data_IF_400468618465
#
_entry.id   IF_400468618465
#
_cell.length_a   1.000
_cell.length_b   1.000
_cell.length_c   1.000
_cell.angle_alpha   90.00
_cell.angle_beta   90.00
_cell.angle_gamma   90.00
#
_symmetry.space_group_name_H-M   'P 1'
#
loop_
_entity.id
_entity.type
_entity.pdbx_description
1 polymer ?
#
# COMPACT_ATOMS: atom_id res chain seq x y z
N UNK A 1 -1.44 -104.44 -19.52
CA UNK A 1 -2.32 -103.59 -20.33
C UNK A 1 -3.54 -103.46 -18.97
N UNK A 2 -3.69 -102.88 -17.75
CA UNK A 2 -4.80 -102.74 -16.94
C UNK A 2 -4.59 -101.38 -16.44
N UNK A 3 -5.73 -99.90 -15.94
CA UNK A 3 -5.72 -99.33 -15.91
C UNK A 3 -5.00 -98.61 -14.62
N UNK A 4 -4.51 -97.83 -13.94
CA UNK A 4 -4.57 -97.19 -12.71
C UNK A 4 -5.84 -96.38 -12.41
N UNK A 5 -6.59 -96.43 -11.85
CA UNK A 5 -7.32 -95.17 -12.04
C UNK A 5 -6.93 -93.77 -11.23
N UNK A 6 -6.96 -92.97 -11.88
CA UNK A 6 -6.46 -91.45 -11.84
C UNK A 6 -7.03 -91.12 -10.93
N UNK A 7 -6.25 -91.11 -9.40
CA UNK A 7 -7.35 -90.40 -8.34
C UNK A 7 -7.40 -88.94 -8.53
N UNK A 8 -8.67 -88.39 -9.58
CA UNK A 8 -8.70 -86.72 -9.60
C UNK A 8 -9.22 -85.90 -7.90
N UNK A 9 -9.61 -86.78 -7.09
CA UNK A 9 -9.68 -86.45 -5.65
C UNK A 9 -8.83 -85.68 -4.75
N UNK A 10 -7.67 -86.01 -4.94
CA UNK A 10 -6.37 -85.83 -4.43
C UNK A 10 -5.81 -84.29 -4.76
N UNK A 11 -6.00 -84.02 -6.10
CA UNK A 11 -5.63 -82.73 -6.97
C UNK A 11 -6.09 -81.61 -6.33
N UNK A 12 -7.76 -81.39 -6.09
CA UNK A 12 -8.69 -80.69 -5.61
C UNK A 12 -8.56 -80.53 -4.34
N UNK A 13 -8.03 -81.48 -3.47
CA UNK A 13 -7.55 -81.37 -2.26
C UNK A 13 -6.77 -79.98 -1.82
N UNK A 14 -5.34 -79.96 -2.23
CA UNK A 14 -4.40 -79.23 -2.47
C UNK A 14 -4.92 -77.89 -2.71
N UNK A 15 -6.32 -77.35 -3.34
CA UNK A 15 -6.51 -76.06 -4.01
C UNK A 15 -7.13 -75.32 -2.76
N UNK A 16 -7.42 -76.48 -1.91
CA UNK A 16 -8.70 -75.63 -0.66
C UNK A 16 -7.66 -75.90 1.03
N UNK A 17 -6.62 -76.23 0.89
CA UNK A 17 -5.89 -76.18 1.45
C UNK A 17 -5.91 -74.91 2.45
N UNK A 18 -6.63 -74.76 3.60
CA UNK A 18 -6.74 -73.37 4.03
C UNK A 18 -6.26 -73.48 5.01
N UNK A 19 -4.43 -72.51 4.69
CA UNK A 19 -3.71 -72.64 5.53
C UNK A 19 -3.72 -71.42 6.47
N UNK A 20 -4.11 -71.96 8.10
CA UNK A 20 -4.34 -70.81 8.76
C UNK A 20 -3.39 -69.50 8.74
N UNK A 21 -2.43 -70.02 8.85
CA UNK A 21 -1.23 -68.19 7.93
C UNK A 21 -1.62 -67.93 6.82
N UNK A 22 -2.83 -67.92 5.91
CA UNK A 22 -2.78 -67.26 4.71
C UNK A 22 -4.35 -66.98 5.92
N UNK A 23 -5.17 -66.98 6.47
CA UNK A 23 -6.03 -66.19 7.40
C UNK A 23 -5.35 -65.57 8.19
N UNK A 24 -3.90 -65.49 9.15
CA UNK A 24 -3.31 -64.45 9.78
C UNK A 24 -2.85 -63.36 9.30
N UNK A 25 -2.33 -63.93 7.75
CA UNK A 25 -1.99 -62.84 7.10
C UNK A 25 -2.96 -61.94 5.85
N UNK A 26 -4.03 -61.89 5.86
CA UNK A 26 -5.47 -61.43 5.44
C UNK A 26 -6.22 -60.53 6.48
N UNK A 27 -5.96 -61.17 8.25
CA UNK A 27 -6.67 -60.62 9.13
C UNK A 27 -5.66 -59.03 9.30
N UNK A 28 -4.03 -60.04 9.19
CA UNK A 28 -2.82 -58.39 9.57
C UNK A 28 -2.95 -57.17 8.20
N UNK A 29 -3.59 -57.92 6.91
CA UNK A 29 -4.09 -56.65 6.41
C UNK A 29 -5.03 -55.72 6.28
N UNK A 30 -5.96 -56.57 6.94
CA UNK A 30 -6.93 -55.82 7.27
C UNK A 30 -6.66 -54.80 8.44
N UNK A 31 -6.21 -55.27 9.03
CA UNK A 31 -5.80 -54.42 10.99
C UNK A 31 -5.17 -53.64 10.56
N UNK A 32 -4.14 -53.56 9.30
CA UNK A 32 -3.21 -52.35 8.73
C UNK A 32 -3.80 -51.46 8.28
N UNK A 33 -5.49 -52.35 6.97
CA UNK A 33 -5.58 -51.10 6.33
C UNK A 33 -6.47 -50.37 7.24
N UNK A 34 -7.08 -50.96 8.54
CA UNK A 34 -8.16 -50.01 9.09
C UNK A 34 -7.37 -48.98 9.99
N UNK A 35 -6.16 -49.70 10.22
CA UNK A 35 -6.03 -48.66 11.25
C UNK A 35 -4.89 -47.38 10.11
N UNK A 36 -4.81 -47.74 9.25
CA UNK A 36 -4.42 -46.63 8.11
C UNK A 36 -5.21 -45.53 8.36
N UNK A 37 -6.43 -46.00 7.76
CA UNK A 37 -7.65 -45.22 7.59
C UNK A 37 -8.12 -44.02 8.84
N UNK A 38 -7.90 -45.24 9.80
CA UNK A 38 -7.86 -44.35 11.29
C UNK A 38 -6.97 -42.86 11.68
N UNK A 39 -6.00 -43.38 11.05
CA UNK A 39 -4.85 -42.59 11.40
C UNK A 39 -5.19 -41.06 9.85
N UNK A 40 -5.61 -41.62 9.16
CA UNK A 40 -5.72 -40.75 7.99
C UNK A 40 -6.61 -39.58 8.38
N UNK A 41 -7.98 -39.82 8.98
CA UNK A 41 -8.99 -39.10 9.67
C UNK A 41 -8.24 -38.16 10.27
N UNK A 42 -7.48 -38.54 11.32
CA UNK A 42 -6.81 -37.60 12.25
C UNK A 42 -5.26 -36.41 11.75
N UNK A 43 -5.15 -37.20 10.26
CA UNK A 43 -3.69 -36.46 10.06
C UNK A 43 -4.68 -35.29 9.17
N UNK A 44 -4.28 -34.34 10.33
CA UNK A 44 -4.70 -32.54 8.95
C UNK A 44 -3.11 -32.07 8.50
N UNK A 45 -3.51 -32.48 7.23
CA UNK A 45 -3.17 -31.81 5.98
C UNK A 45 -3.17 -30.22 6.14
N UNK A 46 -1.53 -29.46 6.81
CA UNK A 46 -1.57 -28.70 6.82
C UNK A 46 -1.45 -27.92 5.14
N UNK A 47 -2.54 -27.30 4.80
CA UNK A 47 -2.71 -26.84 3.14
C UNK A 47 -2.28 -25.20 3.18
N UNK A 48 -1.18 -24.80 3.61
CA UNK A 48 -0.01 -23.40 3.22
C UNK A 48 -0.46 -22.84 2.27
N UNK A 49 -1.56 -22.22 1.80
CA UNK A 49 -2.00 -21.46 1.24
C UNK A 49 -1.08 -20.00 0.82
N UNK A 50 0.12 -19.97 0.16
CA UNK A 50 0.88 -18.84 -0.44
C UNK A 50 0.23 -17.88 -0.63
N UNK A 51 -0.71 -17.00 -0.19
CA UNK A 51 -0.91 -15.59 -1.00
C UNK A 51 0.36 -14.65 -0.85
N UNK A 52 0.40 -14.66 -2.16
CA UNK A 52 0.71 -12.85 -2.85
C UNK A 52 0.25 -12.00 -2.13
N UNK A 53 0.52 -11.09 -1.10
CA UNK A 53 0.02 -10.11 -0.84
C UNK A 53 0.77 -8.97 -1.19
N UNK A 54 0.22 -8.18 -2.26
CA UNK A 54 0.88 -6.97 -2.55
C UNK A 54 0.65 -5.80 -1.44
N UNK A 55 1.60 -5.37 -0.99
CA UNK A 55 1.21 -4.21 0.20
C UNK A 55 1.27 -3.14 -1.16
N UNK A 56 0.14 -2.12 -1.02
CA UNK A 56 0.08 -0.98 -2.11
C UNK A 56 -0.03 -0.10 -1.08
N UNK A 57 1.16 0.88 -0.70
CA UNK A 57 1.17 1.85 0.02
C UNK A 57 0.20 2.82 -0.63
N UNK A 58 -1.05 3.47 0.09
CA UNK A 58 -1.93 4.06 -0.19
C UNK A 58 -1.78 5.42 -0.09
N UNK A 59 -0.55 5.81 -0.22
CA UNK A 59 -0.27 7.34 -0.18
C UNK A 59 -0.85 7.80 -1.80
N UNK A 60 -1.98 7.84 -1.73
CA UNK A 60 -2.19 9.08 -2.96
C UNK A 60 -1.51 10.34 -2.39
N UNK A 61 0.32 10.61 -2.67
CA UNK A 61 0.42 12.19 -2.35
C UNK A 61 -0.29 13.23 -3.13
N UNK A 62 -1.73 13.41 -2.58
CA UNK A 62 -2.15 14.96 -2.96
C UNK A 62 -1.76 15.97 -2.98
N UNK A 63 -0.86 16.33 -4.11
CA UNK A 63 -0.16 17.47 -4.40
C UNK A 63 -1.15 18.49 -4.28
N UNK A 64 -1.63 19.07 -2.89
CA UNK A 64 -1.87 20.07 -3.22
C UNK A 64 -0.87 21.28 -3.06
N UNK A 65 -1.26 21.42 -4.67
CA UNK A 65 -0.59 22.72 -4.83
C UNK A 65 -1.63 24.08 -4.56
N UNK A 66 -1.04 24.63 -3.77
CA UNK A 66 -1.67 25.72 -3.54
C UNK A 66 -1.58 26.72 -4.68
N UNK A 67 -2.37 27.22 -5.42
CA UNK A 67 -2.49 28.33 -6.69
C UNK A 67 -1.45 29.82 -6.33
N UNK A 68 -1.42 29.67 -4.86
CA UNK A 68 -0.46 31.58 -4.67
C UNK A 68 -0.18 31.76 -3.10
N UNK A 69 0.80 30.44 -3.67
CA UNK A 69 2.26 29.92 -2.66
C UNK A 69 3.21 31.39 -3.13
N UNK A 70 4.03 32.03 -2.66
CA UNK A 70 4.74 32.59 -3.50
C UNK A 70 6.37 31.54 -3.54
N UNK A 71 7.47 32.24 -4.33
CA UNK A 71 9.13 31.42 -4.89
C UNK A 71 9.65 31.08 -3.89
N UNK A 72 9.83 29.84 -3.77
CA UNK A 72 10.14 28.98 -2.62
C UNK A 72 11.86 29.32 -2.60
N UNK A 73 12.54 30.24 -1.44
CA UNK A 73 13.71 30.26 -1.50
C UNK A 73 14.66 29.17 -1.12
N UNK A 74 14.35 28.70 0.13
CA UNK A 74 14.93 27.29 0.48
C UNK A 74 14.36 26.40 1.24
N UNK A 75 14.46 25.42 1.18
CA UNK A 75 13.74 23.44 1.98
C UNK A 75 15.22 23.63 3.06
N UNK A 76 14.97 23.82 4.30
CA UNK A 76 16.01 23.63 5.53
C UNK A 76 15.79 22.36 6.36
N UNK A 77 14.99 21.40 5.68
CA UNK A 77 14.85 20.23 6.61
C UNK A 77 14.82 19.12 5.27
N UNK A 78 15.01 17.67 5.53
CA UNK A 78 14.99 16.49 4.75
C UNK A 78 14.20 15.73 5.17
N UNK A 79 14.09 14.56 4.44
CA UNK A 79 12.71 13.61 4.79
C UNK A 79 13.43 12.78 5.68
N UNK A 80 12.69 12.58 6.91
CA UNK A 80 13.39 11.91 7.90
C UNK A 80 13.86 12.99 8.91
N UNK A 81 13.92 14.03 8.99
CA UNK A 81 14.62 14.54 10.08
C UNK A 81 13.36 14.62 11.25
N UNK A 82 13.95 14.58 12.83
CA UNK A 82 13.53 15.19 13.95
C UNK A 82 13.35 16.58 13.67
N UNK A 83 12.00 17.36 13.72
CA UNK A 83 12.04 18.60 13.99
C UNK A 83 11.17 19.06 15.08
N UNK A 84 11.88 20.11 15.82
CA UNK A 84 11.12 20.66 17.06
C UNK A 84 10.24 21.57 17.15
N UNK A 85 9.23 21.85 17.95
CA UNK A 85 8.17 23.44 17.79
C UNK A 85 8.75 24.40 17.79
N UNK A 86 8.42 24.61 16.42
CA UNK A 86 8.93 26.47 16.21
C UNK A 86 9.86 25.99 15.17
N UNK A 87 10.84 25.63 14.70
CA UNK A 87 12.09 24.81 13.53
C UNK A 87 11.34 25.83 12.25
N UNK A 88 11.65 26.44 12.01
CA UNK A 88 11.79 27.08 10.58
C UNK A 88 12.09 25.37 9.23
N UNK A 89 10.93 25.54 8.66
CA UNK A 89 11.53 23.83 7.78
C UNK A 89 11.28 24.79 6.19
N UNK A 90 10.47 25.55 6.10
CA UNK A 90 10.49 26.32 4.85
C UNK A 90 10.95 27.69 5.08
N UNK A 91 11.21 28.68 3.98
CA UNK A 91 11.16 30.19 3.74
C UNK A 91 11.37 30.47 2.51
N UNK A 92 9.77 30.71 2.51
CA UNK A 92 9.39 31.55 1.28
C UNK A 92 10.01 32.74 0.64
N UNK A 93 10.09 33.20 -0.35
CA UNK A 93 10.80 34.43 -0.71
C UNK A 93 10.01 35.50 -1.40
N UNK A 94 9.94 36.61 -0.55
CA UNK A 94 9.02 37.42 -0.91
C UNK A 94 8.86 38.65 -1.44
N UNK A 95 10.74 38.55 -1.85
CA UNK A 95 11.25 39.71 -3.02
C UNK A 95 10.10 40.11 -4.36
N UNK A 96 9.66 39.41 -4.74
CA UNK A 96 8.53 40.01 -5.40
C UNK A 96 7.48 40.83 -5.10
N UNK A 97 6.84 39.81 -3.99
CA UNK A 97 5.57 40.49 -3.17
C UNK A 97 5.69 42.06 -2.65
N UNK A 98 7.15 42.38 -2.23
CA UNK A 98 7.49 43.84 -2.06
C UNK A 98 7.59 44.69 -3.22
N UNK A 99 7.69 44.27 -4.58
CA UNK A 99 7.80 44.82 -5.61
C UNK A 99 6.49 45.53 -6.18
N UNK A 100 5.53 44.55 -6.05
CA UNK A 100 4.21 44.59 -6.88
C UNK A 100 3.50 45.88 -5.52
N UNK A 101 3.66 45.55 -4.56
CA UNK A 101 3.34 46.43 -3.12
C UNK A 101 4.29 47.73 -3.04
N UNK A 102 5.19 48.36 -3.87
CA UNK A 102 5.90 49.12 -4.07
C UNK A 102 5.32 49.73 -5.29
N UNK A 103 5.30 49.00 -6.13
CA UNK A 103 4.52 49.77 -7.81
C UNK A 103 3.15 50.27 -7.10
N UNK A 104 2.30 49.55 -6.22
CA UNK A 104 0.86 49.60 -5.74
C UNK A 104 1.02 51.04 -5.16
N UNK A 105 1.42 51.18 -4.57
CA UNK A 105 1.60 52.32 -3.28
C UNK A 105 2.25 53.72 -3.99
N UNK A 106 3.06 53.38 -5.23
CA UNK A 106 3.40 54.63 -6.32
C UNK A 106 2.42 55.25 -7.25
N UNK A 107 1.79 53.94 -7.72
CA UNK A 107 0.40 54.47 -8.25
C UNK A 107 -0.61 55.15 -7.35
N UNK A 108 -0.94 54.77 -6.34
CA UNK A 108 -1.78 55.77 -5.24
C UNK A 108 -1.39 56.91 -5.05
N UNK A 109 -0.04 57.12 -4.85
CA UNK A 109 0.79 58.65 -4.62
C UNK A 109 0.43 59.51 -5.72
N UNK A 110 0.86 58.70 -7.41
CA UNK A 110 0.65 59.64 -8.29
C UNK A 110 -0.29 60.12 -9.01
N UNK A 111 -1.66 59.16 -7.87
CA UNK A 111 -3.24 59.21 -8.46
C UNK A 111 -3.92 60.41 -7.69
N UNK A 112 -3.07 61.24 -6.12
CA UNK A 112 -3.66 61.55 -5.15
C UNK A 112 -2.81 62.99 -5.57
N UNK A 113 -1.77 63.32 -6.37
CA UNK A 113 -0.97 64.02 -6.91
C UNK A 113 -1.94 64.18 -8.02
N UNK A 114 -2.60 63.47 -9.14
CA UNK A 114 -3.33 63.96 -10.39
C UNK A 114 -4.63 64.68 -9.69
N UNK A 115 -5.34 64.28 -8.36
CA UNK A 115 -6.44 64.97 -8.15
C UNK A 115 -6.65 65.81 -7.32
N UNK A 116 -5.19 66.37 -6.82
CA UNK A 116 -4.71 67.60 -6.24
C UNK A 116 -4.56 68.41 -7.20
N UNK A 117 -3.76 68.06 -8.19
CA UNK A 117 -3.79 69.12 -9.69
C UNK A 117 -5.29 69.47 -10.31
N UNK A 118 -5.66 68.72 -10.51
CA UNK A 118 -7.71 68.71 -11.06
C UNK A 118 -7.66 69.81 -9.99
N UNK A 119 -7.99 69.57 -8.72
CA UNK A 119 -8.85 69.93 -7.68
C UNK A 119 -8.17 71.76 -7.39
N UNK A 120 -7.15 71.99 -7.84
CA UNK A 120 -6.54 73.11 -7.85
C UNK A 120 -6.33 74.41 -9.21
N UNK A 121 -6.48 73.35 -10.28
CA UNK A 121 -7.28 73.87 -11.50
C UNK A 121 -8.44 74.42 -11.68
N UNK A 122 -9.62 73.48 -10.87
CA UNK A 122 -11.12 73.75 -11.09
C UNK A 122 -10.86 74.93 -9.66
N UNK A 123 -10.19 75.20 -8.97
CA UNK A 123 -10.88 75.85 -7.48
C UNK A 123 -10.08 77.42 -7.89
N UNK A 124 -8.53 77.17 -8.59
CA UNK A 124 -8.04 78.57 -9.18
C UNK A 124 -7.06 78.98 -7.52
N UNK A 125 -6.72 77.73 -6.85
CA UNK A 125 -6.03 77.88 -5.68
C UNK A 125 -4.31 77.34 -5.75
N UNK A 126 -3.73 77.62 -5.24
CA UNK A 126 -2.51 76.80 -5.16
C UNK A 126 -2.32 75.52 -4.60
N UNK A 127 -1.45 74.61 -5.54
CA UNK A 127 -1.73 73.44 -5.08
C UNK A 127 -0.67 73.21 -3.60
N UNK A 128 -1.85 72.96 -2.74
CA UNK A 128 -0.61 72.29 -1.30
C UNK A 128 -0.73 70.74 -1.17
N UNK A 129 1.10 70.56 -0.96
CA UNK A 129 1.24 69.13 -0.65
C UNK A 129 0.65 68.29 0.35
N UNK A 130 0.47 66.91 0.35
CA UNK A 130 -0.25 66.15 0.89
C UNK A 130 0.27 65.49 1.90
N UNK A 131 0.17 65.64 3.22
CA UNK A 131 0.84 65.62 4.63
C UNK A 131 1.46 64.29 4.65
N UNK A 132 2.37 63.68 4.87
CA UNK A 132 3.36 62.16 4.56
C UNK A 132 2.68 61.10 5.82
#
# INVERSE_FOLDING_TARGET
>A
MTTRPIDHSARFSALTQTQPLSHLALWITAVFVLTAIIWANFAALEEITRADGRIIASSQTQVVQNLEGGILSAILVKEGDRVEKGQVLLQIDNTRFASSFNESQSAITTLRFKMLRLASEISGKPMQAPPN
#
